data_IF_012288838131
#
_entry.id   IF_012288838131
#
_cell.length_a   1.000
_cell.length_b   1.000
_cell.length_c   1.000
_cell.angle_alpha   90.00
_cell.angle_beta   90.00
_cell.angle_gamma   90.00
#
_symmetry.space_group_name_H-M   'P 1'
#
loop_
_entity.id
_entity.type
_entity.pdbx_description
1 polymer ?
#
# COMPACT_ATOMS: atom_id res chain seq x y z
N UNK A 1 -17.39 -9.85 -8.50
CA UNK A 1 -17.86 -10.62 -8.48
C UNK A 1 -17.64 -12.28 -9.42
N UNK A 2 -17.14 -11.88 -10.69
CA UNK A 2 -16.92 -12.15 -11.76
C UNK A 2 -15.71 -13.41 -11.59
N UNK A 3 -15.00 -12.55 -10.98
CA UNK A 3 -13.61 -13.68 -10.49
C UNK A 3 -13.78 -14.71 -9.23
N UNK A 4 -14.73 -14.18 -8.28
CA UNK A 4 -15.18 -15.11 -7.53
C UNK A 4 -16.07 -16.49 -8.34
N UNK A 5 -16.91 -15.97 -9.57
CA UNK A 5 -17.66 -17.61 -10.21
C UNK A 5 -16.56 -18.21 -10.95
N UNK A 6 -15.70 -17.81 -11.28
CA UNK A 6 -14.53 -18.12 -12.08
C UNK A 6 -13.72 -19.03 -11.09
N UNK A 7 -13.72 -18.63 -9.93
CA UNK A 7 -12.69 -19.50 -9.02
C UNK A 7 -13.48 -20.87 -8.82
N UNK A 8 -14.86 -20.43 -8.11
CA UNK A 8 -16.00 -22.23 -7.86
C UNK A 8 -15.90 -22.61 -8.87
N UNK A 9 -16.02 -22.21 -9.96
CA UNK A 9 -16.28 -22.96 -11.16
C UNK A 9 -14.41 -23.74 -11.86
N UNK A 10 -13.74 -23.40 -11.60
CA UNK A 10 -12.16 -24.07 -11.56
C UNK A 10 -12.21 -25.20 -10.53
N UNK A 11 -12.30 -24.68 -9.23
CA UNK A 11 -12.32 -25.63 -7.93
C UNK A 11 -13.04 -26.89 -8.25
N UNK A 12 -14.47 -26.64 -8.24
CA UNK A 12 -15.56 -27.48 -9.24
C UNK A 12 -15.03 -28.43 -9.99
N UNK A 13 -14.49 -28.44 -10.95
CA UNK A 13 -14.16 -28.93 -12.03
C UNK A 13 -12.53 -29.40 -11.85
N UNK A 14 -12.10 -29.08 -10.91
CA UNK A 14 -10.91 -30.11 -9.86
C UNK A 14 -11.28 -31.33 -9.63
N UNK A 15 -11.73 -30.82 -8.57
CA UNK A 15 -12.40 -31.58 -7.83
C UNK A 15 -13.49 -33.31 -8.41
N UNK A 16 -13.98 -32.87 -9.51
CA UNK A 16 -14.68 -33.70 -10.42
C UNK A 16 -13.64 -34.18 -11.43
N UNK A 17 -12.71 -33.60 -11.47
CA UNK A 17 -11.58 -34.57 -12.13
C UNK A 17 -11.12 -35.50 -11.24
N UNK A 18 -10.31 -35.56 -9.85
CA UNK A 18 -9.74 -35.82 -9.02
C UNK A 18 -10.75 -36.89 -8.69
N UNK A 19 -12.18 -36.51 -8.29
CA UNK A 19 -12.79 -38.04 -8.33
C UNK A 19 -13.23 -39.22 -9.07
N UNK A 20 -13.13 -38.65 -10.78
CA UNK A 20 -13.22 -39.25 -12.00
C UNK A 20 -11.93 -39.75 -11.66
N UNK A 21 -10.43 -39.81 -11.50
CA UNK A 21 -9.50 -40.53 -11.09
C UNK A 21 -9.53 -41.73 -10.40
N UNK A 22 -10.03 -41.12 -8.97
CA UNK A 22 -10.27 -42.53 -8.29
C UNK A 22 -11.36 -43.25 -8.34
N UNK A 23 -12.39 -42.85 -9.13
CA UNK A 23 -13.47 -43.83 -9.90
C UNK A 23 -13.29 -44.80 -10.81
N UNK A 24 -12.76 -44.30 -11.84
CA UNK A 24 -12.53 -44.73 -13.12
C UNK A 24 -10.69 -45.20 -13.64
N UNK A 25 -9.71 -44.89 -12.63
CA UNK A 25 -8.19 -44.77 -13.15
C UNK A 25 -8.16 -44.05 -14.41
N UNK A 26 -6.85 -43.60 -14.67
CA UNK A 26 -6.32 -43.08 -15.39
C UNK A 26 -5.92 -42.06 -14.91
N UNK A 27 -4.54 -41.70 -15.41
CA UNK A 27 -3.85 -40.17 -15.57
C UNK A 27 -4.34 -38.89 -15.87
N UNK A 28 -4.86 -39.18 -17.13
CA UNK A 28 -5.14 -37.74 -17.69
C UNK A 28 -6.01 -37.10 -16.44
N UNK A 29 -6.98 -37.64 -15.92
CA UNK A 29 -7.64 -37.02 -15.14
C UNK A 29 -7.32 -35.91 -13.92
N UNK A 30 -5.60 -36.68 -13.79
CA UNK A 30 -4.60 -35.62 -12.74
C UNK A 30 -4.42 -34.46 -13.48
N UNK A 31 -3.72 -34.90 -14.33
CA UNK A 31 -3.54 -33.59 -15.76
C UNK A 31 -4.55 -32.17 -15.83
N UNK A 32 -5.57 -32.89 -16.05
CA UNK A 32 -6.87 -31.91 -16.36
C UNK A 32 -6.86 -31.52 -15.01
N UNK A 33 -7.07 -31.90 -13.63
CA UNK A 33 -6.86 -31.28 -12.71
C UNK A 33 -5.92 -29.99 -12.04
N UNK A 34 -4.60 -30.60 -12.90
CA UNK A 34 -3.54 -29.48 -12.74
C UNK A 34 -3.32 -28.09 -13.65
N UNK A 35 -4.09 -28.53 -14.70
CA UNK A 35 -4.64 -27.44 -15.62
C UNK A 35 -5.86 -26.75 -15.00
N UNK A 36 -6.97 -27.05 -14.14
CA UNK A 36 -7.71 -26.33 -13.87
C UNK A 36 -7.03 -25.55 -12.70
N UNK A 37 -6.44 -26.06 -11.40
CA UNK A 37 -5.89 -25.99 -10.56
C UNK A 37 -5.02 -24.61 -10.78
N UNK A 38 -4.06 -24.92 -12.05
CA UNK A 38 -3.34 -23.30 -12.44
C UNK A 38 -3.76 -22.13 -12.51
N UNK A 39 -4.51 -21.64 -13.69
CA UNK A 39 -5.96 -20.80 -13.65
C UNK A 39 -6.43 -19.54 -12.42
N UNK A 40 -6.88 -21.21 -11.16
CA UNK A 40 -7.29 -21.10 -9.80
C UNK A 40 -6.63 -20.21 -8.86
N UNK A 41 -5.36 -20.67 -8.71
CA UNK A 41 -4.33 -20.46 -8.02
C UNK A 41 -3.79 -18.96 -8.44
N UNK A 42 -3.82 -18.76 -9.81
CA UNK A 42 -3.55 -17.31 -10.48
C UNK A 42 -4.79 -16.21 -9.51
N UNK A 43 -6.28 -16.69 -9.88
CA UNK A 43 -6.73 -15.48 -9.17
C UNK A 43 -7.05 -15.51 -7.92
N UNK A 44 -7.23 -16.70 -7.17
CA UNK A 44 -7.21 -16.39 -5.85
C UNK A 44 -5.70 -15.60 -5.48
N UNK A 45 -4.44 -15.89 -5.78
CA UNK A 45 -3.45 -15.18 -6.14
C UNK A 45 -3.58 -13.47 -6.07
N UNK A 46 -3.88 -13.11 -7.03
CA UNK A 46 -4.37 -11.81 -7.56
C UNK A 46 -5.26 -10.96 -6.39
N UNK A 47 -6.34 -12.07 -6.10
CA UNK A 47 -7.46 -11.47 -5.30
C UNK A 47 -6.60 -11.28 -3.56
N UNK A 48 -6.15 -12.06 -3.16
CA UNK A 48 -5.48 -11.87 -1.82
C UNK A 48 -4.35 -11.15 -1.79
N UNK A 49 -3.14 -11.11 -2.92
CA UNK A 49 -2.31 -10.03 -3.14
C UNK A 49 -2.90 -8.85 -2.80
N UNK A 50 -3.89 -8.02 -3.95
CA UNK A 50 -4.70 -6.73 -3.75
C UNK A 50 -5.21 -6.98 -2.12
N UNK A 51 -5.85 -7.51 -1.31
CA UNK A 51 -6.10 -7.14 0.20
C UNK A 51 -5.00 -7.49 1.22
N UNK A 52 -3.86 -7.74 0.34
CA UNK A 52 -2.42 -8.34 1.40
C UNK A 52 -1.89 -6.87 1.35
N UNK A 53 -1.42 -6.44 0.05
CA UNK A 53 -1.23 -4.97 -0.35
C UNK A 53 -1.62 -4.09 0.68
N UNK A 54 -3.06 -3.94 0.68
CA UNK A 54 -3.88 -2.85 1.42
C UNK A 54 -3.99 -2.99 2.81
N UNK A 55 -3.95 -4.12 3.54
CA UNK A 55 -4.44 -4.53 4.89
C UNK A 55 -2.80 -4.78 5.71
N UNK A 56 -1.78 -4.76 5.10
CA UNK A 56 -0.21 -5.26 5.26
C UNK A 56 -0.29 -6.86 5.66
N UNK A 57 -1.21 -7.58 4.81
CA UNK A 57 -1.25 -8.85 4.95
C UNK A 57 -0.16 -9.50 4.90
N UNK A 58 0.05 -10.40 5.78
CA UNK A 58 1.80 -11.35 6.04
C UNK A 58 1.70 -12.20 5.00
N UNK A 59 3.21 -12.77 5.12
CA UNK A 59 3.61 -13.62 4.32
C UNK A 59 2.88 -14.91 4.56
N UNK A 60 2.19 -15.37 4.87
CA UNK A 60 0.59 -16.48 4.69
C UNK A 60 0.29 -16.78 3.40
N UNK A 61 0.08 -15.54 2.63
CA UNK A 61 -0.71 -15.39 1.38
C UNK A 61 0.46 -15.81 0.63
N UNK A 62 1.63 -15.88 0.68
CA UNK A 62 2.57 -15.96 -0.36
C UNK A 62 3.17 -17.51 0.07
N UNK A 63 2.81 -17.93 1.31
CA UNK A 63 3.05 -19.53 1.69
C UNK A 63 2.23 -20.69 1.22
N UNK A 64 0.66 -19.63 1.10
CA UNK A 64 -0.43 -20.56 0.58
C UNK A 64 -0.10 -20.91 -0.75
N UNK A 65 0.00 -19.50 -1.39
CA UNK A 65 1.19 -19.77 -3.15
C UNK A 65 1.75 -20.56 -3.52
N UNK A 66 2.67 -21.12 -2.60
CA UNK A 66 3.85 -21.82 -2.97
C UNK A 66 3.31 -23.82 -2.77
N UNK A 67 2.69 -23.64 -1.36
CA UNK A 67 1.86 -24.81 -1.10
C UNK A 67 1.22 -24.90 -2.44
N UNK A 68 0.16 -24.01 -2.91
CA UNK A 68 -0.61 -24.35 -3.89
C UNK A 68 0.11 -24.47 -5.30
N UNK A 69 1.39 -23.90 -5.66
CA UNK A 69 1.96 -24.06 -6.65
C UNK A 69 2.84 -25.70 -7.11
N UNK A 70 3.08 -25.97 -5.47
CA UNK A 70 4.12 -26.68 -5.51
C UNK A 70 2.77 -28.32 -5.72
N UNK A 71 1.54 -27.84 -5.23
CA UNK A 71 0.15 -28.96 -5.33
C UNK A 71 0.03 -29.25 -7.23
N UNK A 72 0.25 -28.14 -7.24
CA UNK A 72 -0.04 -28.48 -9.14
C UNK A 72 0.87 -28.78 -9.53
N UNK A 73 1.99 -28.99 -9.32
CA UNK A 73 3.59 -29.43 -9.94
C UNK A 73 3.29 -31.04 -9.53
N UNK A 74 3.05 -31.19 -8.28
CA UNK A 74 2.98 -32.81 -7.93
C UNK A 74 1.70 -33.49 -9.00
N UNK A 75 0.14 -32.87 -8.93
CA UNK A 75 -0.32 -32.86 -10.31
C UNK A 75 -0.28 -33.31 -11.15
N UNK A 76 0.20 -32.69 -11.99
CA UNK A 76 1.39 -32.95 -13.10
C UNK A 76 1.89 -33.28 -13.33
N UNK A 77 3.00 -33.74 -12.34
CA UNK A 77 3.71 -35.08 -12.42
C UNK A 77 3.47 -36.12 -12.51
N UNK A 78 2.40 -36.51 -11.67
CA UNK A 78 1.79 -37.90 -11.28
C UNK A 78 0.93 -37.90 -12.52
N UNK A 79 0.20 -37.32 -13.29
CA UNK A 79 -0.58 -37.53 -14.85
C UNK A 79 0.41 -37.64 -15.77
N UNK A 80 2.17 -37.33 -15.86
CA UNK A 80 2.38 -37.38 -16.79
C UNK A 80 3.73 -38.56 -16.96
N UNK A 81 3.38 -39.54 -17.65
CA UNK A 81 4.06 -40.79 -17.98
C UNK A 81 5.10 -40.23 -18.10
N UNK A 82 6.25 -39.66 -17.98
CA UNK A 82 7.74 -39.68 -17.64
C UNK A 82 8.17 -39.12 -18.70
N UNK A 83 7.83 -38.72 -20.05
CA UNK A 83 7.72 -38.46 -21.48
C UNK A 83 8.32 -36.79 -21.77
N UNK A 84 8.06 -36.45 -20.63
CA UNK A 84 9.12 -34.78 -21.03
C UNK A 84 8.92 -33.81 -19.48
N UNK A 85 10.21 -32.91 -19.56
CA UNK A 85 10.48 -31.84 -18.65
C UNK A 85 8.96 -30.69 -19.02
N UNK A 86 8.58 -31.09 -20.18
CA UNK A 86 7.44 -29.56 -20.58
C UNK A 86 6.38 -29.10 -19.58
N UNK A 87 5.97 -29.56 -18.41
CA UNK A 87 5.08 -29.39 -17.08
C UNK A 87 6.10 -28.91 -16.12
N UNK A 88 6.98 -29.34 -16.11
CA UNK A 88 7.63 -28.74 -15.22
C UNK A 88 8.84 -27.35 -15.47
N UNK A 89 9.16 -27.03 -16.79
CA UNK A 89 9.00 -25.74 -17.42
C UNK A 89 7.97 -25.14 -17.58
N UNK A 90 7.07 -25.51 -17.55
CA UNK A 90 6.32 -24.60 -17.71
C UNK A 90 5.16 -24.04 -15.81
N UNK A 91 5.47 -25.04 -15.21
CA UNK A 91 5.11 -24.56 -13.18
C UNK A 91 6.35 -23.58 -13.11
N UNK A 92 7.31 -23.81 -13.55
CA UNK A 92 8.35 -22.94 -13.05
C UNK A 92 8.59 -21.59 -13.68
N UNK A 93 8.19 -21.21 -14.81
CA UNK A 93 7.87 -20.32 -15.39
C UNK A 93 6.75 -19.63 -15.10
N UNK A 94 5.76 -20.21 -14.67
CA UNK A 94 4.46 -19.45 -13.58
C UNK A 94 4.73 -19.13 -12.06
N UNK A 95 5.87 -19.86 -11.76
CA UNK A 95 6.00 -19.51 -10.63
C UNK A 95 7.08 -17.89 -10.46
N UNK A 96 7.63 -18.27 -11.01
CA UNK A 96 9.27 -17.02 -11.46
C UNK A 96 7.71 -15.79 -12.01
N UNK A 97 7.02 -16.21 -12.90
CA UNK A 97 6.06 -15.00 -13.04
C UNK A 97 5.12 -14.11 -11.95
N UNK A 98 4.62 -15.34 -11.11
CA UNK A 98 3.91 -15.15 -10.32
C UNK A 98 5.00 -14.69 -8.69
N UNK A 99 6.10 -14.70 -8.74
CA UNK A 99 6.98 -13.93 -7.99
C UNK A 99 7.69 -12.50 -8.40
N UNK A 100 8.16 -12.35 -9.44
CA UNK A 100 7.91 -11.50 -10.14
C UNK A 100 7.09 -10.23 -10.02
N UNK A 101 5.18 -10.73 -10.07
CA UNK A 101 4.45 -9.68 -9.70
C UNK A 101 4.42 -9.50 -8.35
N UNK A 102 4.51 -10.61 -7.17
CA UNK A 102 4.39 -10.42 -6.41
C UNK A 102 5.58 -9.33 -5.68
N UNK A 103 7.05 -9.18 -6.13
CA UNK A 103 7.99 -8.00 -5.38
C UNK A 103 7.40 -6.59 -6.27
N UNK A 104 6.56 -6.71 -7.67
CA UNK A 104 6.50 -5.91 -8.19
C UNK A 104 5.36 -4.83 -7.87
N UNK A 105 4.22 -5.96 -7.06
CA UNK A 105 3.57 -5.22 -6.34
C UNK A 105 3.83 -4.70 -4.92
N UNK A 106 4.92 -5.41 -4.61
CA UNK A 106 5.47 -4.39 -3.30
C UNK A 106 6.12 -2.89 -3.70
N UNK A 107 6.34 -2.96 -4.66
CA UNK A 107 6.75 -1.74 -5.49
C UNK A 107 5.54 -0.69 -5.73
N UNK A 108 4.17 -1.72 -6.32
CA UNK A 108 3.22 -0.88 -6.57
C UNK A 108 2.13 -0.63 -5.33
N UNK A 109 2.72 -0.51 -4.52
CA UNK A 109 1.73 -0.90 -2.58
C UNK A 109 1.42 0.67 -2.64
N UNK A 110 2.43 1.66 -2.75
CA UNK A 110 2.01 3.25 -2.23
C UNK A 110 1.18 3.92 -3.40
N UNK A 111 0.99 3.21 -4.69
CA UNK A 111 0.19 3.24 -5.71
C UNK A 111 -1.50 2.97 -5.59
N UNK A 112 -1.48 1.92 -4.89
CA UNK A 112 -2.84 1.04 -4.75
C UNK A 112 -3.54 1.57 -3.63
N UNK A 113 -2.54 2.01 -2.74
CA UNK A 113 -3.23 2.58 -1.39
C UNK A 113 -3.71 4.07 -1.83
N UNK A 114 -3.15 4.78 -2.28
CA UNK A 114 -3.34 6.34 -3.02
C UNK A 114 -4.39 6.26 -3.54
N UNK A 115 -4.44 5.15 -4.55
CA UNK A 115 -5.90 4.82 -5.70
C UNK A 115 -7.12 4.45 -4.65
N UNK A 116 -6.93 3.82 -3.78
CA UNK A 116 -8.13 3.49 -2.67
C UNK A 116 -8.30 4.73 -1.66
N UNK A 117 -7.27 5.16 -1.21
CA UNK A 117 -7.56 6.30 0.01
C UNK A 117 -8.02 7.41 -1.06
N UNK A 118 -8.12 7.55 -2.62
CA UNK A 118 -8.41 8.53 -3.34
C UNK A 118 -10.26 8.52 -3.36
N UNK A 119 -10.27 7.04 -3.49
CA UNK A 119 -11.56 6.46 -3.49
C UNK A 119 -12.15 6.79 -2.20
N UNK A 120 -11.91 6.61 -0.99
CA UNK A 120 -12.43 6.56 0.05
C UNK A 120 -12.56 8.43 0.34
N UNK A 121 -11.58 9.11 0.07
CA UNK A 121 -11.57 10.43 0.50
C UNK A 121 -12.98 11.00 -0.50
N UNK A 122 -13.28 10.75 -1.63
CA UNK A 122 -14.61 10.99 -2.28
C UNK A 122 -15.98 10.61 -1.89
N UNK A 123 -16.10 10.06 -0.64
CA UNK A 123 -17.05 9.63 -0.31
C UNK A 123 -17.18 10.53 1.14
N UNK A 124 -16.31 11.30 1.30
CA UNK A 124 -16.52 12.22 2.76
C UNK A 124 -16.31 13.88 1.91
N UNK A 125 -15.82 14.08 0.98
CA UNK A 125 -15.45 15.36 0.26
C UNK A 125 -15.09 14.99 -1.48
N UNK A 126 -16.15 15.58 -2.07
CA UNK A 126 -16.38 15.47 -3.46
C UNK A 126 -15.26 15.48 -4.18
N UNK A 127 -14.46 16.78 -3.58
CA UNK A 127 -13.06 17.76 -4.40
C UNK A 127 -12.16 16.59 -4.63
N UNK A 128 -12.06 15.93 -3.50
CA UNK A 128 -10.63 15.15 -3.13
C UNK A 128 -10.53 14.30 -4.93
N UNK A 129 -9.79 14.81 -5.31
CA UNK A 129 -9.37 14.35 -6.83
C UNK A 129 -7.69 14.94 -7.32
N UNK A 130 -6.85 14.29 -7.41
CA UNK A 130 -5.74 14.58 -7.26
C UNK A 130 -5.19 15.43 -8.85
N UNK A 131 -6.29 15.56 -9.37
CA UNK A 131 -6.28 16.56 -10.95
C UNK A 131 -7.56 17.70 -10.19
N UNK A 132 -8.02 17.78 -9.51
CA UNK A 132 -9.26 18.72 -9.28
C UNK A 132 -8.83 20.35 -8.92
N UNK A 133 -8.03 19.44 -7.47
CA UNK A 133 -8.32 20.59 -6.10
C UNK A 133 -7.27 21.77 -7.13
N UNK A 134 -5.97 21.05 -7.35
CA UNK A 134 -5.10 22.21 -8.17
C UNK A 134 -5.67 23.48 -8.87
N UNK A 135 -6.78 22.87 -9.70
CA UNK A 135 -7.24 23.82 -10.54
C UNK A 135 -8.53 24.35 -10.09
N UNK A 136 -8.69 24.37 -9.33
CA UNK A 136 -9.80 25.14 -8.43
C UNK A 136 -9.15 26.64 -8.61
N UNK A 137 -10.22 27.55 -8.67
CA UNK A 137 -10.02 28.75 -8.22
C UNK A 137 -9.87 29.08 -6.69
N UNK A 138 -9.11 29.76 -5.92
CA UNK A 138 -8.45 30.35 -4.69
C UNK A 138 -9.66 29.82 -3.20
N UNK A 139 -11.44 31.11 -3.78
CA UNK A 139 -12.15 30.14 -2.68
C UNK A 139 -12.68 29.00 -2.28
N UNK A 140 -12.67 28.41 -3.54
CA UNK A 140 -12.84 27.08 -3.81
C UNK A 140 -12.13 26.16 -3.10
N UNK A 141 -10.85 26.26 -2.81
CA UNK A 141 -9.75 25.41 -2.90
C UNK A 141 -9.66 26.03 -0.77
N UNK A 142 -9.83 26.85 -0.67
CA UNK A 142 -9.98 27.11 0.95
C UNK A 142 -11.09 26.36 1.50
N UNK A 143 -12.33 26.56 1.05
CA UNK A 143 -13.54 25.88 1.47
C UNK A 143 -13.58 24.05 1.29
N UNK A 144 -12.83 23.68 -0.21
CA UNK A 144 -12.28 22.01 0.44
C UNK A 144 -11.40 21.40 1.19
N UNK A 145 -10.29 22.74 1.72
CA UNK A 145 -9.20 22.51 2.65
C UNK A 145 -10.27 22.49 3.96
N UNK A 146 -11.19 23.36 4.32
CA UNK A 146 -11.95 23.64 5.71
C UNK A 146 -12.61 22.05 5.79
N UNK A 147 -13.55 21.72 4.48
CA UNK A 147 -14.06 20.64 4.51
C UNK A 147 -13.44 18.96 4.83
N UNK A 148 -12.13 19.22 4.25
CA UNK A 148 -11.01 18.36 4.69
C UNK A 148 -10.45 18.27 5.72
N UNK A 149 -10.54 19.18 6.04
CA UNK A 149 -9.62 19.26 7.81
C UNK A 149 -10.82 19.02 8.66
N UNK A 150 -12.03 19.60 8.48
CA UNK A 150 -12.77 18.75 9.68
C UNK A 150 -13.80 17.32 9.52
N UNK A 151 -13.46 16.71 7.84
CA UNK A 151 -13.66 15.40 7.86
C UNK A 151 -11.79 14.01 8.32
N UNK A 152 -10.61 15.13 8.41
CA UNK A 152 -9.73 14.46 8.93
C UNK A 152 -9.72 14.54 10.53
N UNK A 153 -10.56 16.04 11.31
CA UNK A 153 -10.72 15.67 12.52
C UNK A 153 -11.86 14.54 13.02
N UNK A 154 -12.62 14.26 12.18
CA UNK A 154 -13.98 13.29 12.12
C UNK A 154 -13.61 11.84 12.56
N UNK A 155 -12.52 11.40 11.33
CA UNK A 155 -12.51 10.12 10.60
C UNK A 155 -11.20 9.26 11.15
N UNK A 156 -12.22 8.07 11.48
CA UNK A 156 -11.29 6.87 12.39
C UNK A 156 -10.76 6.07 11.27
N UNK A 157 -10.98 5.92 9.53
CA UNK A 157 -10.73 5.22 8.62
C UNK A 157 -9.40 5.67 8.70
N UNK A 158 -8.46 4.54 8.25
CA UNK A 158 -7.38 4.58 7.73
C UNK A 158 -7.03 5.06 6.47
N UNK A 159 -8.21 4.84 5.47
CA UNK A 159 -7.80 4.85 4.14
C UNK A 159 -8.42 6.53 3.72
N UNK A 160 -9.15 6.72 4.45
CA UNK A 160 -9.69 8.02 4.59
C UNK A 160 -8.78 9.70 4.90
N UNK A 161 -8.00 9.36 6.07
CA UNK A 161 -6.97 9.73 6.51
C UNK A 161 -5.82 9.98 5.28
N UNK A 162 -5.65 8.86 4.88
CA UNK A 162 -4.70 9.09 3.79
C UNK A 162 -4.63 9.89 2.71
N UNK A 163 -5.98 9.73 2.48
CA UNK A 163 -6.94 10.12 1.29
C UNK A 163 -6.89 11.80 1.02
N UNK A 164 -7.17 12.48 2.55
CA UNK A 164 -7.48 13.52 3.19
C UNK A 164 -6.01 14.34 2.83
N UNK A 165 -5.00 13.45 3.85
CA UNK A 165 -3.56 14.20 3.53
C UNK A 165 -2.89 14.18 2.06
N UNK A 166 -3.55 13.38 1.34
CA UNK A 166 -3.16 12.71 -0.26
C UNK A 166 -3.27 14.26 -1.10
N UNK A 167 -4.76 14.68 -0.39
CA UNK A 167 -5.28 15.71 -1.16
C UNK A 167 -4.70 16.83 -0.85
N UNK A 168 -4.35 17.49 0.21
CA UNK A 168 -3.93 18.46 1.29
C UNK A 168 -2.53 18.66 0.53
N UNK A 169 -1.93 17.78 0.19
CA UNK A 169 -0.14 17.65 -0.14
C UNK A 169 -0.41 18.75 -1.56
N UNK A 170 -1.36 17.75 -2.64
CA UNK A 170 -1.55 19.28 -3.75
C UNK A 170 -1.86 20.84 -4.22
N UNK A 171 -2.29 20.99 -2.92
CA UNK A 171 -2.70 22.48 -2.65
C UNK A 171 -1.57 22.84 -1.15
N UNK A 172 0.05 22.93 -0.93
CA UNK A 172 0.28 23.34 0.08
C UNK A 172 0.34 24.54 1.17
N UNK A 173 0.44 25.60 -0.24
CA UNK A 173 0.13 27.08 1.06
C UNK A 173 -1.58 26.81 1.43
N UNK A 174 -2.64 26.36 0.65
CA UNK A 174 -3.68 26.46 1.55
C UNK A 174 -4.06 25.40 3.01
N UNK A 175 -3.45 24.09 2.33
CA UNK A 175 -3.04 23.27 3.44
C UNK A 175 -2.68 23.63 5.00
N UNK A 176 -2.12 24.66 4.96
CA UNK A 176 -1.46 25.28 6.27
C UNK A 176 -2.39 25.33 7.34
N UNK A 177 -3.55 25.79 6.93
CA UNK A 177 -4.83 26.00 7.49
C UNK A 177 -4.64 24.63 8.27
N UNK A 178 -4.76 23.50 8.09
CA UNK A 178 -5.51 21.86 8.50
C UNK A 178 -4.24 21.39 9.03
N UNK A 179 -3.18 22.04 9.41
CA UNK A 179 -1.60 21.58 10.28
C UNK A 179 -2.22 21.63 11.46
N UNK A 180 -3.21 21.86 12.44
CA UNK A 180 -3.77 22.35 13.73
C UNK A 180 -4.62 20.40 14.00
N UNK A 181 -5.07 20.07 12.60
CA UNK A 181 -5.57 18.82 12.45
C UNK A 181 -4.46 17.57 11.99
N UNK A 182 -3.75 17.75 11.15
CA UNK A 182 -2.51 17.18 11.14
C UNK A 182 -1.54 17.01 12.05
N UNK A 183 -0.77 17.79 12.99
CA UNK A 183 -0.16 17.64 14.05
C UNK A 183 -0.21 16.84 15.17
N UNK A 184 -1.56 16.39 15.46
CA UNK A 184 -1.69 15.06 16.31
C UNK A 184 -1.79 13.87 15.68
N UNK A 185 -1.89 13.58 14.26
CA UNK A 185 -2.23 12.62 14.03
C UNK A 185 -0.28 11.80 14.04
N UNK A 186 0.74 13.04 13.69
CA UNK A 186 2.09 12.62 13.57
C UNK A 186 2.45 11.49 14.99
N UNK A 187 2.01 11.71 16.15
CA UNK A 187 2.40 10.76 17.19
C UNK A 187 2.24 9.07 17.11
N UNK A 188 0.72 9.59 16.74
CA UNK A 188 0.12 7.83 16.63
C UNK A 188 0.02 7.39 15.39
N UNK A 189 0.01 7.67 13.98
CA UNK A 189 0.13 7.48 12.62
C UNK A 189 0.75 6.34 12.44
N UNK A 190 0.29 5.04 11.87
CA UNK A 190 1.24 4.44 11.75
C UNK A 190 1.71 4.84 10.19
N UNK A 191 3.16 3.49 9.60
CA UNK A 191 3.86 4.05 8.29
C UNK A 191 3.44 4.45 7.76
N UNK A 192 2.15 4.25 6.96
CA UNK A 192 1.91 4.44 5.32
C UNK A 192 1.45 6.14 6.18
N UNK A 193 0.18 6.26 6.75
CA UNK A 193 -0.13 7.64 7.34
C UNK A 193 0.84 8.62 7.45
N UNK A 194 2.39 7.85 8.29
CA UNK A 194 3.00 8.94 8.83
C UNK A 194 3.75 9.59 7.34
N UNK A 195 4.44 8.24 6.45
CA UNK A 195 5.06 8.48 5.22
C UNK A 195 3.91 9.65 4.69
N UNK A 196 3.03 10.03 4.57
CA UNK A 196 2.28 11.20 3.56
C UNK A 196 1.75 12.00 4.31
N UNK A 197 2.08 12.32 6.16
CA UNK A 197 1.99 13.26 6.77
C UNK A 197 3.88 14.18 6.30
N UNK A 198 4.53 13.01 6.60
CA UNK A 198 5.90 13.96 6.21
C UNK A 198 6.43 14.30 5.14
N UNK A 199 5.67 13.70 3.97
CA UNK A 199 5.41 14.09 2.41
C UNK A 199 4.69 15.59 1.90
N UNK A 200 3.80 15.46 2.70
CA UNK A 200 2.75 16.93 3.05
C UNK A 200 3.70 17.99 4.17
N UNK A 201 4.24 17.79 5.02
CA UNK A 201 5.41 18.70 5.74
C UNK A 201 6.40 19.24 4.85
N UNK A 202 7.13 18.41 4.30
CA UNK A 202 7.98 18.23 3.03
C UNK A 202 8.01 19.68 2.19
N UNK A 203 6.73 19.17 1.86
CA UNK A 203 5.95 19.79 0.39
C UNK A 203 5.90 21.26 1.02
N UNK A 204 5.35 21.79 2.12
CA UNK A 204 5.31 22.89 2.83
C UNK A 204 6.39 23.60 3.63
N UNK A 205 7.33 22.95 3.42
CA UNK A 205 8.76 23.37 3.99
C UNK A 205 8.65 24.09 4.87
N UNK A 206 8.83 25.14 5.40
CA UNK A 206 9.29 26.55 6.82
C UNK A 206 7.43 26.98 7.04
N UNK A 207 6.31 26.61 6.26
CA UNK A 207 5.08 26.93 6.19
C UNK A 207 4.38 25.63 7.16
N UNK A 208 5.66 24.21 7.54
CA UNK A 208 5.17 23.82 8.63
C UNK A 208 5.74 23.84 9.98
N UNK A 209 6.40 24.72 10.29
CA UNK A 209 7.50 25.24 11.54
C UNK A 209 6.73 24.69 12.79
N UNK A 210 5.54 24.87 12.79
CA UNK A 210 4.55 24.61 14.29
C UNK A 210 4.33 22.76 13.99
N UNK A 211 4.66 22.19 13.10
CA UNK A 211 4.71 20.23 13.22
C UNK A 211 6.25 20.43 13.77
N UNK A 212 7.34 21.07 13.36
CA UNK A 212 8.61 20.50 14.32
C UNK A 212 8.72 19.84 15.67
N UNK A 213 7.89 20.65 16.70
CA UNK A 213 8.21 20.00 17.73
C UNK A 213 7.61 18.36 17.90
N UNK A 214 6.33 18.34 17.57
CA UNK A 214 5.76 16.87 17.36
C UNK A 214 6.62 15.84 16.32
N UNK A 215 7.33 16.17 15.70
CA UNK A 215 8.25 15.24 14.37
C UNK A 215 9.41 15.44 15.21
N UNK A 216 9.71 16.21 16.22
CA UNK A 216 11.02 15.91 17.09
C UNK A 216 10.63 14.69 18.22
N UNK A 217 8.91 14.72 18.73
CA UNK A 217 8.97 13.94 19.58
C UNK A 217 8.79 12.70 19.06
N UNK A 218 8.35 12.44 17.94
CA UNK A 218 8.56 11.41 17.55
C UNK A 218 9.46 10.37 16.87
N UNK A 219 10.77 11.40 16.73
CA UNK A 219 12.40 10.90 17.04
C UNK A 219 12.67 10.57 18.25
N UNK A 220 12.62 11.50 19.16
CA UNK A 220 12.66 10.89 20.93
C UNK A 220 12.00 9.73 21.07
N UNK A 221 10.55 9.13 21.05
CA UNK A 221 10.10 8.26 21.01
C UNK A 221 10.34 6.72 20.39
N UNK A 222 11.59 6.88 19.49
CA UNK A 222 11.81 5.97 18.44
C UNK A 222 12.47 4.47 19.16
N UNK A 223 12.06 3.29 17.93
CA UNK A 223 12.23 1.64 18.59
C UNK A 223 12.99 2.12 16.47
N UNK A 224 14.24 1.15 16.84
CA UNK A 224 15.17 1.50 15.41
C UNK A 224 14.63 0.68 14.37
N UNK A 225 13.46 0.65 14.28
CA UNK A 225 12.35 -0.28 12.74
C UNK A 225 12.02 1.02 11.77
N UNK A 226 11.74 2.60 12.73
CA UNK A 226 11.67 3.54 11.66
C UNK A 226 12.13 4.19 11.17
N UNK A 227 12.43 4.63 9.71
CA UNK A 227 12.80 5.38 9.06
C UNK A 227 13.46 6.67 9.44
N UNK A 228 14.27 6.96 10.59
CA UNK A 228 14.78 8.30 11.11
C UNK A 228 14.98 8.77 10.29
N UNK A 229 15.62 8.50 9.02
CA UNK A 229 16.18 9.97 8.12
C UNK A 229 15.32 10.42 7.35
N UNK A 230 13.98 9.65 7.27
CA UNK A 230 12.76 10.66 6.38
C UNK A 230 11.97 11.58 7.30
N UNK A 231 12.08 11.44 8.76
CA UNK A 231 11.78 12.30 10.03
C UNK A 231 12.78 13.16 9.87
N UNK A 232 14.28 12.75 10.31
CA UNK A 232 14.95 13.97 10.42
C UNK A 232 15.58 14.80 9.47
N UNK A 233 14.80 14.24 7.78
CA UNK A 233 15.17 14.69 6.85
C UNK A 233 14.24 16.13 6.71
N UNK A 234 12.95 15.69 7.07
CA UNK A 234 11.89 16.79 7.26
C UNK A 234 11.92 17.69 8.46
N UNK A 235 12.23 16.95 9.61
CA UNK A 235 12.28 18.24 10.44
C UNK A 235 13.56 19.80 10.67
N UNK A 236 14.67 19.05 9.60
CA UNK A 236 15.34 20.04 8.90
C UNK A 236 14.74 21.09 8.08
N UNK A 237 13.89 20.51 7.15
CA UNK A 237 13.45 21.53 6.16
C UNK A 237 12.12 22.27 6.61
N UNK A 238 11.83 21.74 7.68
CA UNK A 238 10.36 22.84 8.51
C UNK A 238 10.73 23.61 10.10
N UNK A 239 11.84 22.83 10.25
CA UNK A 239 12.55 23.99 11.37
C UNK A 239 12.93 25.30 10.93
N UNK A 240 12.83 26.61 10.75
CA UNK A 240 13.06 27.53 10.25
C UNK A 240 14.50 27.66 10.82
N UNK A 241 15.54 27.98 9.66
CA UNK A 241 16.91 27.87 10.26
C UNK A 241 17.25 29.69 11.16
N UNK A 242 16.97 29.67 12.46
CA UNK A 242 16.92 30.99 13.22
C UNK A 242 17.62 30.49 14.41
N UNK A 243 19.16 30.81 14.10
CA UNK A 243 19.91 30.59 15.66
C UNK A 243 21.14 29.23 14.80
N UNK A 244 21.95 29.48 13.62
CA UNK A 244 23.74 28.79 13.40
C UNK A 244 24.57 30.16 13.51
N UNK A 245 23.87 31.89 13.37
CA UNK A 245 25.24 32.50 13.14
C UNK A 245 24.95 34.15 14.00
N UNK A 246 24.40 33.49 15.33
CA UNK A 246 23.98 34.54 16.12
C UNK A 246 24.42 34.44 17.55
N UNK A 247 25.63 34.01 17.99
CA UNK A 247 25.95 34.70 19.49
C UNK A 247 27.85 33.65 19.60
N UNK A 248 28.79 34.82 18.49
CA UNK A 248 29.92 34.55 18.90
C UNK A 248 30.12 35.86 20.08
N UNK A 249 30.79 35.62 20.75
CA UNK A 249 30.91 36.21 22.34
C UNK A 249 31.55 37.37 21.84
N UNK A 250 31.28 38.48 22.10
CA UNK A 250 31.48 39.96 22.46
C UNK A 250 32.73 40.17 23.36
N UNK A 251 33.87 39.99 22.82
CA UNK A 251 35.10 39.98 23.92
C UNK A 251 35.42 42.04 24.20
N UNK A 252 34.56 42.45 25.22
CA UNK A 252 35.05 43.62 25.26
C UNK A 252 35.86 43.84 26.45
N UNK A 253 37.18 44.24 25.90
CA UNK A 253 38.11 44.49 26.79
C UNK A 253 38.10 45.05 28.22
N UNK A 254 39.22 44.65 28.67
CA UNK A 254 39.71 45.51 29.80
C UNK A 254 41.47 44.78 30.24
#
# INVERSE_FOLDING_TARGET
MFLTLLALALAGFAAWCVRNHMNKGGRDWLTYAGYALMPLTFVLTMKAGASAVLHGGSFKIFAALFLFTGLTYVLLRAGSDGTGNAPLWLTLAMFIGTLSIAISLEGYRGMIIKHHATGECRKVVAECSSGILPRLPAPKKQEAVEKMTAALAATSDHYTRIGLICNLYYVPAEAQAALPAVIPLIADADPDTLGYILKLLDKMGTGAADAAPAVAARIAGRTPRESTYELEATLKKITPQQNLTGHGPVLSGS
#
